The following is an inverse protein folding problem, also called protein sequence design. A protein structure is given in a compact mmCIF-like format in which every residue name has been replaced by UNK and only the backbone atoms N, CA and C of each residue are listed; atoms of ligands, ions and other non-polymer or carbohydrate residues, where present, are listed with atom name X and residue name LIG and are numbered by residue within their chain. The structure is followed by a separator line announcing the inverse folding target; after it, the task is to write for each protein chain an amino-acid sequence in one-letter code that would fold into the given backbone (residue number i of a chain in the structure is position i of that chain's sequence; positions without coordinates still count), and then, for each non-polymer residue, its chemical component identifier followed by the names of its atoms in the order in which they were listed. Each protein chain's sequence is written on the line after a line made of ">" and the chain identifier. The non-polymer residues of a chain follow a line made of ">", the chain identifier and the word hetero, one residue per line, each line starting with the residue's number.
data_IF_528871874841
#
_entry.id   IF_528871874841
#
_cell.length_a   1.000
_cell.length_b   1.000
_cell.length_c   1.000
_cell.angle_alpha   90.00
_cell.angle_beta   90.00
_cell.angle_gamma   90.00
#
_symmetry.space_group_name_H-M   'P 1'
#
loop_
_entity.id
_entity.type
_entity.pdbx_description
1 polymer ?
#
# COMPACT_ATOMS: atom_id res chain seq x y z
N UNK A 1 31.64 -10.99 29.34
CA UNK A 1 30.85 -10.02 29.79
C UNK A 1 29.77 -10.27 28.09
N UNK A 2 28.96 -11.13 28.74
CA UNK A 2 28.06 -11.95 27.14
C UNK A 2 26.83 -10.54 27.22
N UNK A 3 27.11 -10.03 26.00
CA UNK A 3 25.70 -9.30 26.25
C UNK A 3 24.35 -10.34 24.98
N UNK A 4 23.57 -10.44 26.69
CA UNK A 4 22.03 -10.52 25.83
C UNK A 4 21.53 -10.02 24.93
N UNK A 5 21.82 -10.46 23.72
CA UNK A 5 20.59 -10.12 23.03
C UNK A 5 19.35 -10.73 23.32
N UNK A 6 18.62 -9.92 24.55
CA UNK A 6 17.06 -10.04 24.53
C UNK A 6 16.19 -8.93 24.03
N UNK A 7 15.46 -9.46 22.87
CA UNK A 7 14.41 -8.58 22.32
C UNK A 7 13.98 -8.25 23.47
N UNK A 8 13.86 -6.33 23.64
CA UNK A 8 13.08 -6.08 24.79
C UNK A 8 11.30 -6.95 24.28
N UNK A 9 10.87 -6.84 25.48
CA UNK A 9 9.32 -7.93 25.62
C UNK A 9 8.88 -6.71 24.87
N UNK A 10 7.83 -6.82 24.05
CA UNK A 10 7.30 -6.03 23.00
C UNK A 10 6.04 -6.24 23.77
N UNK A 11 5.90 -5.27 24.17
CA UNK A 11 4.52 -4.77 24.93
C UNK A 11 2.95 -4.74 23.94
N UNK A 12 2.16 -5.27 24.05
CA UNK A 12 1.14 -6.07 23.50
C UNK A 12 0.03 -4.58 23.51
N UNK A 13 0.27 -3.71 22.00
CA UNK A 13 -0.54 -2.26 22.30
C UNK A 13 -1.97 -2.82 23.00
N UNK A 14 -2.70 -1.61 23.69
CA UNK A 14 -4.10 -2.14 24.04
C UNK A 14 -5.33 -2.22 22.97
N UNK A 15 -5.80 -4.00 23.59
CA UNK A 15 -7.13 -4.22 22.91
C UNK A 15 -8.15 -2.95 22.18
N UNK A 16 -8.15 -2.05 23.33
CA UNK A 16 -9.55 -1.02 23.14
C UNK A 16 -8.70 0.04 21.87
N UNK A 17 -7.42 -0.02 21.33
CA UNK A 17 -7.32 0.96 20.48
C UNK A 17 -7.45 0.45 18.77
N UNK A 18 -8.18 -0.73 18.97
CA UNK A 18 -8.72 -1.38 17.57
C UNK A 18 -10.36 -1.24 17.83
N UNK A 19 -10.55 -0.21 16.64
CA UNK A 19 -11.95 0.26 16.45
C UNK A 19 -12.55 0.01 15.08
N UNK A 20 -13.54 -0.65 14.96
CA UNK A 20 -14.19 -0.85 13.93
C UNK A 20 -14.05 0.66 12.93
N UNK A 21 -15.39 1.57 13.06
CA UNK A 21 -14.92 2.83 12.85
C UNK A 21 -13.97 3.57 12.01
N UNK A 22 -14.49 3.84 10.81
CA UNK A 22 -13.55 4.40 9.84
C UNK A 22 -12.60 3.10 8.61
N UNK A 23 -12.74 1.71 9.39
CA UNK A 23 -12.27 0.66 8.33
C UNK A 23 -13.21 -0.01 7.26
N UNK A 24 -13.14 -0.57 6.40
CA UNK A 24 -14.10 -1.21 5.19
C UNK A 24 -14.85 -2.00 5.97
N UNK A 25 -14.47 -2.74 6.95
CA UNK A 25 -15.11 -3.70 7.70
C UNK A 25 -16.52 -2.81 8.69
N UNK A 26 -16.49 -1.06 8.79
CA UNK A 26 -17.92 -0.44 8.86
C UNK A 26 -18.76 -0.51 8.06
N UNK A 27 -18.27 -0.95 6.49
CA UNK A 27 -19.04 -1.39 5.03
C UNK A 27 -19.76 -2.59 5.47
N UNK A 28 -19.20 -3.38 5.71
CA UNK A 28 -19.48 -5.01 5.43
C UNK A 28 -20.59 -5.15 6.98
N UNK A 29 -20.09 -4.14 8.48
CA UNK A 29 -21.18 -4.63 9.16
C UNK A 29 -22.49 -3.52 9.00
N UNK A 30 -22.22 -2.93 8.23
CA UNK A 30 -24.15 -2.28 7.26
C UNK A 30 -24.21 -2.91 6.48
N UNK A 31 -23.79 -3.84 6.16
CA UNK A 31 -24.55 -4.81 4.73
C UNK A 31 -24.82 -5.79 5.31
N UNK A 32 -23.86 -6.23 6.49
CA UNK A 32 -24.80 -7.66 7.36
C UNK A 32 -26.03 -7.12 8.57
N UNK A 33 -25.71 -5.74 8.05
CA UNK A 33 -27.11 -5.18 9.73
C UNK A 33 -28.61 -5.40 8.53
N UNK A 34 -28.16 -5.29 7.23
CA UNK A 34 -29.73 -5.55 6.52
C UNK A 34 -30.16 -6.59 6.43
N UNK A 35 -29.42 -7.81 6.83
CA UNK A 35 -30.49 -8.87 7.04
C UNK A 35 -30.80 -9.77 8.53
N UNK A 36 -30.19 -8.22 9.70
CA UNK A 36 -30.44 -8.31 10.67
C UNK A 36 -28.80 -9.29 11.03
N UNK A 37 -27.85 -9.83 10.78
CA UNK A 37 -26.94 -10.24 11.01
C UNK A 37 -25.70 -9.26 11.73
N UNK A 38 -25.26 -9.64 12.85
CA UNK A 38 -24.33 -9.05 13.43
C UNK A 38 -23.05 -10.18 13.62
N UNK A 39 -21.89 -9.91 13.12
CA UNK A 39 -20.31 -10.47 12.47
C UNK A 39 -19.79 -9.70 14.24
N UNK A 40 -19.66 -11.18 15.31
CA UNK A 40 -18.66 -10.58 16.31
C UNK A 40 -17.07 -10.90 16.37
N UNK A 41 -16.63 -11.15 15.32
CA UNK A 41 -15.06 -10.82 14.81
C UNK A 41 -14.70 -9.31 14.36
N UNK A 42 -15.51 -8.38 13.84
CA UNK A 42 -15.08 -7.08 13.09
C UNK A 42 -14.04 -6.50 14.11
N UNK A 43 -13.81 -6.85 15.00
CA UNK A 43 -12.92 -5.93 16.13
C UNK A 43 -11.55 -7.11 16.05
N UNK A 44 -11.45 -7.96 15.96
CA UNK A 44 -10.42 -8.86 15.59
C UNK A 44 -9.83 -8.58 13.90
N UNK A 45 -10.53 -8.37 13.72
CA UNK A 45 -9.93 -8.13 11.89
C UNK A 45 -9.81 -6.47 11.57
N UNK A 46 -10.18 -5.68 12.63
CA UNK A 46 -9.92 -4.20 12.62
C UNK A 46 -8.28 -4.03 12.52
N UNK A 47 -7.37 -4.27 13.82
CA UNK A 47 -5.95 -4.26 13.12
C UNK A 47 -5.39 -4.58 11.77
N UNK A 48 -6.08 -5.13 10.89
CA UNK A 48 -5.17 -5.41 9.42
C UNK A 48 -5.97 -4.56 8.68
N UNK A 49 -6.41 -3.27 8.96
CA UNK A 49 -7.20 -2.10 7.93
C UNK A 49 -6.89 -1.19 8.70
N UNK A 50 -6.36 -0.95 10.41
CA UNK A 50 -6.09 0.17 10.86
C UNK A 50 -4.59 0.61 10.64
N UNK A 51 -4.12 1.37 10.53
CA UNK A 51 -2.69 2.11 10.53
C UNK A 51 -2.21 2.64 8.92
N UNK A 52 -0.71 2.06 8.86
CA UNK A 52 -0.14 2.07 7.83
C UNK A 52 -0.11 1.46 6.66
N UNK A 53 -1.24 0.29 6.59
CA UNK A 53 -1.70 -0.29 5.61
C UNK A 53 -3.18 -0.15 4.75
N UNK A 54 -3.61 0.80 5.62
CA UNK A 54 -4.81 1.18 5.11
C UNK A 54 -4.72 2.37 3.22
N UNK A 55 -3.55 2.49 3.05
CA UNK A 55 -3.56 2.98 1.45
C UNK A 55 -3.39 1.96 0.48
N UNK A 56 -4.00 1.60 0.06
CA UNK A 56 -4.14 0.51 -1.37
C UNK A 56 -3.42 1.10 -2.04
N UNK A 57 -1.78 0.87 -2.38
CA UNK A 57 -0.82 1.61 -3.23
C UNK A 57 -1.25 1.55 -4.59
N UNK A 58 -1.18 2.79 -5.33
CA UNK A 58 -1.80 2.97 -6.57
C UNK A 58 -0.55 1.98 -7.73
N UNK A 59 -0.63 0.72 -8.30
CA UNK A 59 0.09 0.27 -9.52
C UNK A 59 0.74 0.71 -10.87
N UNK A 60 0.48 2.12 -10.77
CA UNK A 60 1.21 3.10 -11.72
C UNK A 60 2.22 4.14 -11.17
N UNK A 61 3.29 3.17 -11.59
CA UNK A 61 4.69 3.33 -10.29
C UNK A 61 5.83 4.05 -11.38
N UNK A 62 6.96 4.26 -11.45
CA UNK A 62 7.92 4.80 -12.20
C UNK A 62 7.94 4.48 -13.35
N UNK A 63 7.28 2.90 -13.78
CA UNK A 63 7.87 2.69 -15.03
C UNK A 63 7.27 3.52 -16.20
N UNK A 64 6.07 4.28 -15.96
CA UNK A 64 5.32 5.21 -16.92
C UNK A 64 6.72 6.25 -17.37
N UNK A 65 7.14 6.94 -16.35
CA UNK A 65 8.67 7.82 -16.23
C UNK A 65 9.80 7.21 -16.97
N UNK A 66 10.12 6.24 -16.79
CA UNK A 66 11.13 5.10 -17.54
C UNK A 66 10.76 4.87 -19.24
N UNK A 67 9.46 4.54 -19.06
CA UNK A 67 8.92 4.60 -20.91
C UNK A 67 9.14 6.15 -21.26
N UNK A 68 8.75 6.71 -21.08
CA UNK A 68 8.63 8.31 -21.88
C UNK A 68 10.12 8.88 -21.94
N UNK A 69 10.94 8.40 -20.78
CA UNK A 69 12.35 8.51 -20.83
C UNK A 69 13.06 8.13 -21.87
N UNK A 70 12.95 6.64 -22.12
CA UNK A 70 13.48 5.56 -23.21
C UNK A 70 13.09 5.88 -24.51
N UNK A 71 11.53 6.62 -24.62
CA UNK A 71 10.91 7.08 -25.99
C UNK A 71 11.57 8.35 -26.38
N UNK A 72 11.74 9.42 -25.80
CA UNK A 72 12.90 10.69 -25.95
C UNK A 72 14.30 9.98 -26.23
N UNK A 73 14.93 8.95 -25.73
CA UNK A 73 16.28 9.05 -25.54
C UNK A 73 16.60 8.49 -27.52
N UNK A 74 15.67 7.41 -27.55
CA UNK A 74 15.66 6.74 -28.71
C UNK A 74 15.41 8.12 -30.10
N UNK A 75 14.26 8.99 -29.55
CA UNK A 75 14.25 9.13 -31.22
C UNK A 75 15.15 10.74 -30.86
N UNK A 76 15.68 11.17 -29.78
CA UNK A 76 16.96 12.00 -30.03
C UNK A 76 18.09 11.26 -30.45
N UNK A 77 18.47 10.10 -30.17
CA UNK A 77 19.45 9.54 -30.64
C UNK A 77 19.29 9.17 -32.60
N UNK A 78 17.95 8.89 -33.01
CA UNK A 78 17.58 8.40 -34.48
C UNK A 78 17.64 10.27 -34.91
N UNK A 79 17.46 11.20 -34.49
CA UNK A 79 17.63 12.69 -35.10
C UNK A 79 18.91 12.79 -35.10
N UNK A 80 20.24 12.78 -34.31
CA UNK A 80 21.15 12.66 -34.42
C UNK A 80 21.67 11.90 -35.87
N UNK A 81 21.31 10.90 -35.64
CA UNK A 81 22.14 9.89 -36.67
C UNK A 81 21.41 10.27 -38.43
N UNK A 82 20.04 10.83 -38.32
CA UNK A 82 19.64 11.37 -39.49
C UNK A 82 20.64 12.55 -39.78
N UNK A 83 21.33 13.74 -38.84
CA UNK A 83 21.67 14.60 -39.38
C UNK A 83 22.99 14.54 -39.93
N UNK A 84 23.96 13.15 -39.02
CA UNK A 84 24.82 13.22 -39.83
C UNK A 84 24.97 11.92 -41.11
N UNK A 85 23.99 11.65 -41.37
CA UNK A 85 23.74 10.61 -42.64
C UNK A 85 23.26 11.59 -43.88
N UNK A 86 23.29 13.05 -43.56
CA UNK A 86 23.10 13.97 -44.81
C UNK A 86 24.31 14.92 -44.65
N UNK A 87 25.52 14.57 -44.56
CA UNK A 87 26.80 15.49 -44.77
C UNK A 87 27.72 14.11 -45.31
#
# INVERSE_FOLDING_TARGET
>A
MAHEHGRSKMELPDYKQWKIEGTPLETVKKKLAAPGLRDPWGQGEAWRYMGGFANSGSFIGWGFAAFVGAVGAEYYLESLNKDKKHH
#
